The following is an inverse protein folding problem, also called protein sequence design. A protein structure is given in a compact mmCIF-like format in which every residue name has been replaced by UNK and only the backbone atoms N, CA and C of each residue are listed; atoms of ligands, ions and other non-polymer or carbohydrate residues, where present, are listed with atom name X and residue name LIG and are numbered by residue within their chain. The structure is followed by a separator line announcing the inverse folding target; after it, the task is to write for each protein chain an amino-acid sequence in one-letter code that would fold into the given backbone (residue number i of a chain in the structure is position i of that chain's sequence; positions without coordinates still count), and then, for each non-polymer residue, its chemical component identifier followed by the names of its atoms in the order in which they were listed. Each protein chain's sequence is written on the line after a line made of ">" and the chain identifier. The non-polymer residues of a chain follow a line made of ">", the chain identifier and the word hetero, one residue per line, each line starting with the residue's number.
data_IF_019136452606
#
_entry.id   IF_019136452606
#
_cell.length_a   1.000
_cell.length_b   1.000
_cell.length_c   1.000
_cell.angle_alpha   90.00
_cell.angle_beta   90.00
_cell.angle_gamma   90.00
#
_symmetry.space_group_name_H-M   'P 1'
#
loop_
_entity.id
_entity.type
_entity.pdbx_description
1 polymer ?
#
# COMPACT_ATOMS: atom_id res chain seq x y z
N UNK A 1 -9.66 -59.06 56.53
CA UNK A 1 -8.61 -57.91 57.12
C UNK A 1 -6.94 -57.78 56.50
N UNK A 2 -7.17 -56.92 55.34
CA UNK A 2 -5.84 -56.04 54.98
C UNK A 2 -5.87 -55.49 53.23
N UNK A 3 -5.34 -54.79 53.87
CA UNK A 3 -5.05 -53.68 52.35
C UNK A 3 -6.06 -52.49 52.22
N UNK A 4 -5.44 -51.40 53.34
CA UNK A 4 -5.64 -50.15 53.21
C UNK A 4 -4.81 -49.11 53.75
N UNK A 5 -3.70 -49.67 53.72
CA UNK A 5 -2.35 -48.61 54.28
C UNK A 5 -1.19 -48.59 53.09
N UNK A 6 -1.44 -48.95 52.08
CA UNK A 6 -0.43 -48.38 50.90
C UNK A 6 -0.13 -47.43 49.81
N UNK A 7 -1.42 -46.51 49.90
CA UNK A 7 -1.77 -45.18 48.91
C UNK A 7 -1.37 -43.93 49.50
N UNK A 8 -0.64 -43.75 50.39
CA UNK A 8 -0.57 -42.35 51.16
C UNK A 8 1.26 -42.18 51.12
N UNK A 9 1.86 -43.23 50.82
CA UNK A 9 3.25 -43.26 50.93
C UNK A 9 3.84 -42.88 49.02
N UNK A 10 3.17 -43.00 48.10
CA UNK A 10 3.02 -42.78 46.94
C UNK A 10 2.78 -41.55 46.32
N UNK A 11 2.03 -40.88 47.31
CA UNK A 11 1.13 -39.15 46.24
C UNK A 11 2.52 -38.25 47.16
N UNK A 12 3.55 -38.73 48.10
CA UNK A 12 4.07 -37.75 48.89
C UNK A 12 5.99 -37.69 48.38
N UNK A 13 6.21 -38.56 46.78
CA UNK A 13 6.88 -38.20 46.08
C UNK A 13 6.97 -37.80 44.91
N UNK A 14 6.25 -37.62 44.43
CA UNK A 14 5.76 -36.76 43.61
C UNK A 14 5.71 -34.99 43.04
N UNK A 15 5.54 -34.78 44.31
CA UNK A 15 5.03 -33.38 44.65
C UNK A 15 6.37 -32.71 45.58
N UNK A 16 7.42 -33.52 45.54
CA UNK A 16 8.91 -32.87 45.58
C UNK A 16 9.94 -32.79 44.38
N UNK A 17 9.35 -33.36 43.15
CA UNK A 17 10.28 -33.15 42.13
C UNK A 17 9.67 -32.25 40.98
N UNK A 18 8.53 -31.76 41.18
CA UNK A 18 7.65 -30.78 40.49
C UNK A 18 8.24 -29.14 40.81
N UNK A 19 8.43 -28.64 42.20
CA UNK A 19 8.95 -27.82 42.68
C UNK A 19 10.39 -27.51 42.82
N UNK A 20 11.17 -28.40 42.69
CA UNK A 20 12.77 -28.27 42.25
C UNK A 20 12.89 -28.24 41.01
N UNK A 21 12.31 -29.15 39.77
CA UNK A 21 12.07 -28.90 38.08
C UNK A 21 11.84 -26.97 38.01
N UNK A 22 10.83 -26.19 38.30
CA UNK A 22 9.98 -24.93 37.90
C UNK A 22 11.31 -23.63 38.63
N UNK A 23 11.71 -24.42 40.05
CA UNK A 23 12.92 -22.92 40.35
C UNK A 23 14.20 -23.21 39.51
N UNK A 24 14.29 -24.43 38.93
CA UNK A 24 15.45 -24.06 38.10
C UNK A 24 15.14 -23.94 36.64
N UNK A 25 13.78 -23.66 36.14
CA UNK A 25 13.50 -23.46 34.87
C UNK A 25 13.80 -21.84 35.17
N UNK A 26 13.03 -21.25 36.39
CA UNK A 26 12.48 -20.09 35.85
C UNK A 26 14.13 -19.32 37.03
N UNK A 27 15.50 -19.82 37.42
CA UNK A 27 16.20 -19.98 37.31
C UNK A 27 17.37 -18.98 36.12
N UNK A 28 16.62 -20.30 35.29
CA UNK A 28 17.32 -20.31 33.61
C UNK A 28 16.87 -19.48 32.87
N UNK A 29 15.93 -18.36 33.18
CA UNK A 29 15.40 -17.52 32.17
C UNK A 29 15.51 -16.06 33.11
N UNK A 30 15.76 -16.43 34.47
CA UNK A 30 16.21 -14.63 35.00
C UNK A 30 17.83 -14.66 34.49
N UNK A 31 19.01 -15.52 34.45
CA UNK A 31 20.24 -15.40 34.20
C UNK A 31 20.55 -14.93 32.58
N UNK A 32 19.79 -15.04 31.79
CA UNK A 32 19.69 -14.74 30.30
C UNK A 32 19.17 -13.42 29.77
N UNK A 33 19.20 -12.61 30.67
CA UNK A 33 18.33 -10.95 30.19
C UNK A 33 19.28 -9.88 30.75
N UNK A 34 20.61 -10.08 30.65
CA UNK A 34 21.26 -9.12 31.12
C UNK A 34 22.45 -8.97 29.61
N UNK A 35 22.36 -9.09 28.65
CA UNK A 35 22.71 -9.04 27.25
C UNK A 35 21.57 -7.46 26.98
N UNK A 36 22.52 -6.36 26.72
CA UNK A 36 22.05 -4.83 26.65
C UNK A 36 21.32 -5.30 25.38
N UNK A 37 19.99 -5.17 25.36
CA UNK A 37 19.23 -4.87 23.78
C UNK A 37 19.56 -3.39 23.64
N UNK A 38 20.52 -3.22 22.75
CA UNK A 38 20.61 -1.78 22.33
C UNK A 38 19.06 -1.65 21.05
N UNK A 39 18.29 -1.17 21.18
CA UNK A 39 16.97 -0.30 20.99
C UNK A 39 18.03 0.04 19.59
N UNK A 40 18.51 -0.64 18.48
CA UNK A 40 18.03 -0.61 17.37
C UNK A 40 16.86 0.88 16.97
N UNK A 41 17.02 1.35 16.38
CA UNK A 41 16.03 2.23 15.78
C UNK A 41 14.64 1.25 15.24
N UNK A 42 13.67 0.96 15.27
CA UNK A 42 12.68 0.14 14.45
C UNK A 42 12.61 0.39 12.63
N UNK A 43 13.18 1.75 12.99
CA UNK A 43 12.83 2.36 11.61
C UNK A 43 14.45 2.68 11.03
N UNK A 44 14.71 2.28 10.03
CA UNK A 44 15.68 2.08 9.39
C UNK A 44 14.92 3.79 8.42
N UNK A 45 15.28 4.84 8.63
CA UNK A 45 15.52 6.18 8.15
C UNK A 45 15.60 6.23 6.21
N UNK A 46 14.79 6.04 5.43
CA UNK A 46 15.06 5.97 4.41
C UNK A 46 16.37 7.30 4.43
N UNK A 47 17.36 6.32 3.40
CA UNK A 47 18.82 6.87 3.14
C UNK A 47 18.36 7.93 2.40
N UNK A 48 18.45 9.44 2.74
CA UNK A 48 18.43 10.18 1.92
C UNK A 48 20.05 10.87 1.06
N UNK A 49 20.88 10.29 1.45
CA UNK A 49 21.85 10.17 0.95
C UNK A 49 22.34 9.66 -0.41
N UNK A 50 21.41 9.18 -0.65
CA UNK A 50 21.37 8.22 -2.35
C UNK A 50 20.60 9.24 -3.50
N UNK A 51 21.51 9.20 -4.49
CA UNK A 51 20.78 10.18 -5.40
C UNK A 51 19.83 9.25 -6.22
N UNK A 52 18.64 10.34 -6.89
CA UNK A 52 17.35 9.52 -7.24
C UNK A 52 18.21 8.81 -8.44
N UNK A 53 17.16 7.35 -8.19
CA UNK A 53 17.47 6.68 -9.88
C UNK A 53 16.80 6.86 -10.91
N UNK A 54 18.27 6.93 -12.02
CA UNK A 54 17.89 7.13 -13.33
C UNK A 54 16.73 6.40 -13.95
N UNK A 55 15.86 6.77 -15.15
CA UNK A 55 14.74 6.13 -15.55
C UNK A 55 14.97 4.70 -15.75
N UNK A 56 15.79 4.39 -16.39
CA UNK A 56 16.59 3.15 -17.40
C UNK A 56 16.52 2.15 -16.13
N UNK A 57 17.78 2.61 -14.62
CA UNK A 57 17.71 1.41 -13.73
C UNK A 57 16.01 1.14 -12.78
N UNK A 58 15.52 2.02 -12.64
CA UNK A 58 13.87 2.30 -12.53
C UNK A 58 13.53 0.88 -13.43
N UNK A 59 13.13 0.98 -14.73
CA UNK A 59 12.51 0.53 -15.54
C UNK A 59 12.86 -0.97 -15.39
N UNK A 60 14.13 -1.26 -15.58
CA UNK A 60 15.16 -2.43 -15.42
C UNK A 60 14.48 -3.09 -14.30
N UNK A 61 14.23 -2.81 -13.05
CA UNK A 61 13.96 -2.93 -11.56
C UNK A 61 12.61 -3.20 -11.60
N UNK A 62 11.63 -2.90 -12.08
CA UNK A 62 10.08 -2.74 -12.45
C UNK A 62 9.82 -3.91 -12.96
N UNK A 63 10.96 -4.17 -14.08
CA UNK A 63 9.97 -5.73 -15.01
C UNK A 63 10.91 -6.51 -14.35
N UNK A 64 11.71 -7.11 -13.42
CA UNK A 64 11.58 -7.68 -12.33
C UNK A 64 11.41 -8.22 -11.33
N UNK A 65 9.82 -7.36 -11.49
CA UNK A 65 9.30 -7.29 -9.73
C UNK A 65 8.19 -7.34 -10.10
N UNK A 66 7.54 -7.06 -11.48
CA UNK A 66 6.10 -6.80 -11.77
C UNK A 66 5.68 -8.13 -12.87
N UNK A 67 4.41 -8.44 -12.87
CA UNK A 67 4.57 -9.72 -13.85
C UNK A 67 4.41 -8.91 -15.66
N UNK A 68 4.67 -9.32 -16.59
CA UNK A 68 4.73 -8.93 -18.20
C UNK A 68 3.69 -7.82 -18.62
N UNK A 69 2.30 -7.96 -18.02
CA UNK A 69 0.71 -7.03 -17.93
C UNK A 69 0.75 -6.33 -17.04
N UNK A 70 1.39 -6.56 -15.77
CA UNK A 70 1.20 -4.98 -15.07
C UNK A 70 3.08 -4.13 -15.28
N UNK A 71 3.54 -4.87 -16.00
CA UNK A 71 5.00 -4.08 -16.49
C UNK A 71 4.12 -2.73 -17.99
N UNK A 72 3.90 -3.75 -18.73
CA UNK A 72 3.05 -2.84 -19.83
C UNK A 72 2.06 -1.75 -19.40
N UNK A 73 1.32 -2.37 -18.62
CA UNK A 73 0.07 -1.35 -17.86
C UNK A 73 1.13 -0.12 -17.51
N UNK A 74 1.92 -0.26 -16.30
CA UNK A 74 3.14 0.48 -15.75
C UNK A 74 3.12 1.66 -16.91
N UNK A 75 4.07 1.01 -17.72
CA UNK A 75 4.72 1.83 -19.07
C UNK A 75 3.33 2.41 -19.85
N UNK A 76 2.30 2.12 -20.08
CA UNK A 76 1.11 2.75 -20.32
C UNK A 76 0.80 4.19 -19.70
N UNK A 77 1.04 3.98 -17.86
CA UNK A 77 0.24 4.87 -17.62
C UNK A 77 1.19 5.82 -17.27
N UNK A 78 2.69 5.80 -16.99
CA UNK A 78 3.97 6.68 -17.28
C UNK A 78 3.57 7.57 -18.31
N UNK A 79 3.37 7.13 -19.70
CA UNK A 79 3.56 7.93 -20.87
C UNK A 79 1.69 8.47 -21.29
N UNK A 80 1.15 8.25 -20.63
CA UNK A 80 -0.62 8.42 -20.08
C UNK A 80 -0.36 9.92 -18.94
N UNK A 81 0.12 9.06 -17.89
CA UNK A 81 0.72 10.63 -17.40
C UNK A 81 1.21 11.54 -17.92
N UNK A 82 2.54 11.70 -18.69
CA UNK A 82 3.20 12.37 -19.48
C UNK A 82 2.17 13.11 -20.41
N UNK A 83 1.21 13.04 -20.56
CA UNK A 83 -0.01 13.30 -21.89
C UNK A 83 -0.74 14.14 -21.40
N UNK A 84 -0.88 13.62 -20.16
CA UNK A 84 -2.60 14.73 -19.58
C UNK A 84 -1.68 15.85 -19.15
N UNK A 85 -0.43 15.72 -18.45
CA UNK A 85 0.69 16.70 -18.08
C UNK A 85 0.51 17.62 -19.02
N UNK A 86 1.25 17.46 -20.04
CA UNK A 86 0.95 18.60 -20.46
C UNK A 86 0.02 18.96 -21.21
N UNK A 87 -1.19 18.88 -21.25
CA UNK A 87 -2.46 19.32 -21.54
C UNK A 87 -3.04 19.77 -20.64
N UNK A 88 -2.67 19.81 -19.23
CA UNK A 88 -3.17 20.67 -18.23
C UNK A 88 -1.88 21.15 -17.05
N UNK A 89 -0.68 21.23 -18.04
CA UNK A 89 0.66 22.37 -17.33
C UNK A 89 0.64 21.69 -16.12
N UNK A 90 0.78 20.20 -15.82
CA UNK A 90 1.67 19.62 -14.87
C UNK A 90 3.25 19.66 -15.06
N UNK A 91 3.93 19.37 -14.29
CA UNK A 91 5.47 18.87 -14.25
C UNK A 91 5.36 17.36 -14.72
N UNK A 92 5.27 17.25 -16.45
CA UNK A 92 6.03 16.10 -16.92
C UNK A 92 6.85 15.14 -16.05
N UNK A 93 7.71 15.98 -15.90
CA UNK A 93 9.00 14.74 -15.32
C UNK A 93 8.05 13.91 -14.18
N UNK A 94 7.59 14.52 -13.04
CA UNK A 94 6.93 14.43 -12.24
C UNK A 94 5.58 13.45 -12.23
N UNK A 95 5.03 13.43 -13.30
CA UNK A 95 4.25 13.00 -13.57
C UNK A 95 4.52 11.30 -13.91
N UNK A 96 5.27 11.24 -14.99
CA UNK A 96 5.95 10.42 -15.81
C UNK A 96 6.71 9.41 -14.41
N UNK A 97 7.29 10.26 -13.34
CA UNK A 97 8.06 9.37 -12.73
C UNK A 97 6.68 8.86 -11.41
N UNK A 98 5.68 9.10 -11.27
CA UNK A 98 4.56 9.23 -10.32
C UNK A 98 4.34 7.78 -11.07
N UNK A 99 3.96 7.90 -12.35
CA UNK A 99 3.15 6.79 -13.42
C UNK A 99 4.02 5.76 -13.16
N UNK A 100 5.43 5.72 -13.58
CA UNK A 100 6.09 4.69 -13.68
C UNK A 100 6.28 3.92 -12.34
N UNK A 101 6.12 4.69 -11.14
CA UNK A 101 6.20 4.37 -9.69
C UNK A 101 5.03 3.84 -8.74
N UNK A 102 3.41 4.33 -9.63
CA UNK A 102 2.42 3.96 -8.65
C UNK A 102 1.98 2.75 -8.10
N UNK A 103 2.59 1.80 -8.82
CA UNK A 103 2.13 0.08 -8.53
C UNK A 103 3.46 -0.61 -8.38
N UNK A 104 4.64 -0.26 -7.87
CA UNK A 104 5.39 -0.42 -7.40
C UNK A 104 5.60 -1.53 -6.58
N UNK A 105 4.71 -1.86 -5.85
CA UNK A 105 4.46 -2.26 -4.25
C UNK A 105 3.06 -3.29 -4.82
N UNK A 106 2.65 -3.68 -5.93
CA UNK A 106 1.31 -4.20 -6.18
C UNK A 106 1.52 -5.93 -5.84
N UNK A 107 2.59 -6.68 -6.17
CA UNK A 107 2.79 -8.24 -6.38
C UNK A 107 3.79 -8.19 -5.08
N UNK A 108 3.77 -7.51 -4.24
CA UNK A 108 4.32 -7.63 -2.65
C UNK A 108 3.22 -8.79 -2.14
N UNK A 109 3.21 -10.12 -1.87
CA UNK A 109 2.53 -10.99 -1.07
C UNK A 109 1.52 -9.82 0.08
N UNK A 110 0.20 -10.49 0.33
CA UNK A 110 -0.59 -9.74 0.99
C UNK A 110 0.04 -9.81 2.99
N UNK A 111 1.30 -10.88 3.01
CA UNK A 111 0.90 -11.05 4.38
C UNK A 111 2.33 -10.09 4.21
N UNK A 112 3.43 -10.26 3.49
CA UNK A 112 4.29 -9.67 3.24
C UNK A 112 3.74 -7.86 3.63
N UNK A 113 3.29 -7.28 2.23
CA UNK A 113 2.32 -6.10 2.66
C UNK A 113 2.40 -5.51 4.14
N UNK A 114 1.51 -6.61 4.89
CA UNK A 114 1.19 -6.34 5.88
C UNK A 114 2.45 -5.82 7.08
N UNK A 115 2.87 -7.13 6.82
CA UNK A 115 4.17 -6.75 8.13
C UNK A 115 5.21 -5.74 7.69
N UNK A 116 5.86 -5.12 5.88
CA UNK A 116 6.44 -3.97 5.94
C UNK A 116 5.63 -2.63 6.39
N UNK A 117 3.97 -2.73 6.07
CA UNK A 117 2.93 -1.67 6.70
C UNK A 117 3.64 -1.18 8.18
N UNK A 118 3.66 -2.42 9.00
CA UNK A 118 3.67 -2.41 10.34
C UNK A 118 5.20 -1.80 10.48
N UNK A 119 5.98 -2.80 9.82
CA UNK A 119 7.60 -2.17 10.12
C UNK A 119 7.79 -0.92 9.73
N UNK A 120 6.99 -0.08 8.69
CA UNK A 120 7.18 1.05 8.29
C UNK A 120 6.00 2.23 8.86
N UNK A 121 5.81 1.89 9.90
CA UNK A 121 4.73 3.23 10.75
C UNK A 121 3.59 3.30 9.75
N UNK A 122 3.64 2.48 8.73
CA UNK A 122 1.77 2.73 7.98
C UNK A 122 0.79 2.11 8.45
N UNK A 123 0.10 3.08 9.21
CA UNK A 123 -1.30 2.60 9.39
C UNK A 123 -2.72 2.11 8.54
N UNK A 124 -2.80 0.99 8.31
CA UNK A 124 -3.83 0.57 6.95
C UNK A 124 -5.25 1.09 7.70
N UNK A 125 -6.42 1.74 6.86
CA UNK A 125 -7.62 2.00 7.35
C UNK A 125 -8.17 0.92 7.81
N UNK A 126 -9.68 0.69 8.39
CA UNK A 126 -10.32 -0.45 8.55
C UNK A 126 -10.82 -1.13 7.28
N UNK A 127 -10.24 -0.43 5.83
CA UNK A 127 -10.65 -0.98 4.82
C UNK A 127 -9.77 -1.60 3.63
N UNK A 128 -8.46 -0.91 4.17
CA UNK A 128 -7.39 -1.64 3.87
C UNK A 128 -6.51 -2.93 4.46
N UNK A 129 -7.28 -3.42 5.99
CA UNK A 129 -7.45 -4.64 6.75
C UNK A 129 -8.05 -5.13 5.84
N UNK A 130 -9.17 -4.82 5.41
CA UNK A 130 -10.90 -6.09 4.88
C UNK A 130 -10.21 -6.41 3.58
N UNK A 131 -9.56 -5.67 2.55
CA UNK A 131 -8.95 -5.69 1.58
C UNK A 131 -6.91 -5.04 1.72
N UNK A 132 -6.59 -5.96 1.90
CA UNK A 132 -5.08 -5.70 2.13
C UNK A 132 -4.20 -5.23 0.69
N UNK A 133 -4.94 -5.55 -0.67
CA UNK A 133 -4.91 -5.34 -1.83
C UNK A 133 -4.31 -3.45 -1.73
N UNK A 134 -5.34 -3.07 -1.20
CA UNK A 134 -5.25 -1.77 -1.22
C UNK A 134 -4.06 -0.94 -1.09
N UNK A 135 -3.14 -1.55 0.12
CA UNK A 135 -1.95 -1.06 0.87
C UNK A 135 -1.01 -0.83 0.14
N UNK A 136 -0.94 -1.43 -1.08
CA UNK A 136 -0.25 -0.87 -2.03
C UNK A 136 0.44 0.50 -2.92
N UNK A 137 -0.98 1.23 -2.60
CA UNK A 137 -0.63 2.47 -2.89
C UNK A 137 0.73 3.24 -1.69
N UNK A 138 -0.22 3.08 -0.68
CA UNK A 138 0.50 3.39 1.06
C UNK A 138 2.15 2.80 0.60
N UNK A 139 1.87 1.56 0.90
CA UNK A 139 3.35 0.88 0.41
C UNK A 139 4.19 1.31 -0.47
N UNK A 140 3.75 1.96 -1.68
CA UNK A 140 4.48 1.69 -3.18
C UNK A 140 5.57 3.18 -2.93
N UNK A 141 4.31 4.67 -2.28
CA UNK A 141 5.01 5.77 -1.83
C UNK A 141 6.17 5.53 -0.98
N UNK A 142 6.35 4.85 0.08
CA UNK A 142 7.45 4.36 0.94
C UNK A 142 8.17 3.86 0.27
N UNK A 143 7.90 2.53 -1.01
CA UNK A 143 9.17 2.11 -1.40
C UNK A 143 9.71 2.86 -2.66
N UNK A 144 8.95 3.91 -2.81
CA UNK A 144 9.53 5.32 -3.79
C UNK A 144 10.58 5.83 -3.54
N UNK A 145 10.69 6.23 -2.21
CA UNK A 145 11.05 6.62 -1.16
C UNK A 145 12.76 6.28 -1.29
N UNK A 146 12.56 4.74 -0.26
CA UNK A 146 13.27 3.77 0.28
C UNK A 146 14.07 3.18 -0.70
N UNK A 147 13.16 3.16 -1.59
CA UNK A 147 14.25 2.41 -2.79
C UNK A 147 14.71 2.76 -4.25
N UNK A 148 13.93 4.07 -4.44
CA UNK A 148 14.23 4.55 -5.84
C UNK A 148 14.51 6.07 -5.85
N UNK A 149 14.80 6.68 -4.37
CA UNK A 149 15.58 8.19 -4.07
C UNK A 149 14.42 9.00 -4.46
N UNK A 150 12.86 9.03 -4.06
CA UNK A 150 11.67 9.77 -4.40
C UNK A 150 11.40 10.18 -3.05
N UNK A 151 11.61 11.57 -2.91
CA UNK A 151 11.47 12.52 -1.43
C UNK A 151 10.41 13.89 -1.84
N UNK A 152 10.39 14.00 -3.46
CA UNK A 152 9.03 14.79 -3.33
C UNK A 152 7.61 14.47 -3.47
N UNK A 153 6.95 15.19 -2.23
CA UNK A 153 5.89 14.96 -1.43
C UNK A 153 4.55 14.76 -2.36
N UNK A 154 4.56 15.40 -3.59
CA UNK A 154 3.75 15.48 -4.66
C UNK A 154 3.45 13.93 -5.75
N UNK A 155 4.72 13.76 -5.92
CA UNK A 155 5.09 12.58 -5.61
C UNK A 155 4.46 11.11 -5.56
N UNK A 156 5.17 11.38 -4.12
CA UNK A 156 4.18 10.36 -3.49
C UNK A 156 3.03 10.43 -2.66
N UNK A 157 2.70 11.67 -2.66
CA UNK A 157 1.00 11.61 -2.71
C UNK A 157 -0.23 11.33 -3.81
N UNK A 158 0.51 11.12 -4.92
CA UNK A 158 -0.21 10.75 -6.15
C UNK A 158 0.06 8.94 -6.06
N UNK A 159 1.36 8.54 -6.16
CA UNK A 159 0.98 7.29 -5.65
C UNK A 159 0.66 7.04 -4.73
N UNK A 160 0.24 7.23 -3.58
CA UNK A 160 -0.14 6.70 -2.11
C UNK A 160 -1.42 6.90 -2.33
N UNK A 161 -2.22 8.04 -3.39
CA UNK A 161 -3.65 8.31 -3.45
C UNK A 161 -4.80 7.52 -4.63
N UNK A 162 -3.39 7.25 -5.49
CA UNK A 162 -3.66 6.56 -7.56
C UNK A 162 -4.57 5.80 -7.19
N UNK A 163 -5.61 4.33 -6.39
CA UNK A 163 -6.73 3.65 -6.36
C UNK A 163 -7.53 4.53 -5.77
N UNK A 164 -7.93 5.18 -4.55
CA UNK A 164 -9.10 5.36 -4.15
C UNK A 164 -8.93 7.16 -4.26
N UNK A 165 -8.50 7.72 -4.63
CA UNK A 165 -8.27 9.95 -4.70
C UNK A 165 -8.21 9.70 -3.49
N UNK A 166 -8.68 11.01 -2.84
CA UNK A 166 -8.76 12.06 -1.93
C UNK A 166 -9.50 13.42 -2.33
N UNK A 167 -10.14 13.56 -1.54
CA UNK A 167 -10.89 15.17 -1.28
C UNK A 167 -9.81 15.97 -1.59
N UNK A 168 -9.81 17.15 -2.31
CA UNK A 168 -9.02 17.87 -2.84
C UNK A 168 -8.03 17.88 -3.76
N UNK A 169 -7.56 16.86 -4.23
CA UNK A 169 -6.39 16.38 -4.97
C UNK A 169 -5.28 17.30 -5.63
N UNK A 170 -4.48 17.14 -5.78
CA UNK A 170 -3.47 17.84 -6.45
C UNK A 170 -3.68 17.64 -8.14
N UNK A 171 -3.49 18.83 -8.78
CA UNK A 171 -2.90 18.37 -10.25
C UNK A 171 -2.32 17.32 -10.64
N UNK A 172 -1.16 16.46 -9.73
CA UNK A 172 -0.29 15.05 -10.07
C UNK A 172 -1.47 14.08 -9.71
N UNK A 173 -1.76 14.41 -8.30
CA UNK A 173 -2.94 13.36 -7.95
C UNK A 173 -4.27 13.19 -9.09
N UNK A 174 -4.78 13.83 -9.61
CA UNK A 174 -5.89 13.43 -10.60
C UNK A 174 -5.35 13.18 -12.00
N UNK A 175 -3.97 13.44 -12.62
CA UNK A 175 -3.28 12.98 -13.67
C UNK A 175 -3.00 11.55 -13.32
N UNK A 176 -2.18 11.30 -12.19
CA UNK A 176 -1.93 9.86 -11.99
C UNK A 176 -3.39 8.85 -11.44
N UNK A 177 -4.21 9.20 -11.06
CA UNK A 177 -5.78 8.32 -10.49
C UNK A 177 -6.28 8.21 -12.08
N UNK A 178 -6.24 9.39 -12.84
CA UNK A 178 -6.96 9.40 -14.25
C UNK A 178 -5.87 8.59 -15.05
N UNK A 179 -4.64 8.27 -14.96
CA UNK A 179 -3.85 7.95 -15.70
C UNK A 179 -3.72 6.44 -15.61
N UNK A 180 -3.95 5.83 -14.82
CA UNK A 180 -4.01 4.39 -14.00
C UNK A 180 -5.32 3.62 -14.76
N UNK A 181 -6.84 4.88 -15.06
CA UNK A 181 -7.67 4.03 -15.40
C UNK A 181 -7.83 4.27 -17.21
N UNK A 182 -7.08 5.27 -17.38
CA UNK A 182 -7.23 5.65 -18.81
C UNK A 182 -5.85 4.81 -20.02
N UNK A 183 -4.80 4.17 -19.57
CA UNK A 183 -4.33 3.90 -20.28
C UNK A 183 -4.11 3.04 -21.30
N UNK A 184 -3.80 2.91 -22.66
CA UNK A 184 -4.36 2.38 -23.75
C UNK A 184 -4.05 0.65 -23.45
N UNK A 185 -3.85 0.06 -22.92
CA UNK A 185 -3.85 -1.07 -22.36
C UNK A 185 -5.02 -1.62 -21.63
N UNK A 186 -5.69 -0.46 -20.94
CA UNK A 186 -7.21 -0.74 -20.58
C UNK A 186 -8.42 -1.14 -21.72
N UNK A 187 -9.26 -1.85 -21.89
CA UNK A 187 -10.28 -2.54 -22.41
C UNK A 187 -11.70 -3.24 -22.56
N UNK A 188 -11.73 -3.16 -21.26
CA UNK A 188 -12.90 -3.73 -20.93
C UNK A 188 -13.66 -2.73 -19.70
N UNK A 189 -13.50 -1.40 -19.92
CA UNK A 189 -14.27 -0.35 -18.93
C UNK A 189 -15.81 0.36 -19.28
N UNK A 190 -16.58 0.33 -18.90
CA UNK A 190 -17.68 0.72 -19.31
C UNK A 190 -17.41 2.41 -19.26
N UNK A 191 -17.97 3.13 -20.48
CA UNK A 191 -17.67 4.23 -21.20
C UNK A 191 -16.33 4.94 -21.14
N UNK A 192 -15.48 3.74 -21.69
CA UNK A 192 -14.03 4.05 -21.69
C UNK A 192 -13.77 5.37 -22.45
N UNK A 193 -14.38 5.47 -23.99
CA UNK A 193 -13.95 6.07 -25.21
C UNK A 193 -14.46 7.75 -24.61
N UNK A 194 -15.21 7.97 -23.53
CA UNK A 194 -16.19 8.78 -23.59
C UNK A 194 -15.07 9.87 -21.97
N UNK A 195 -14.48 8.53 -21.41
CA UNK A 195 -13.73 8.97 -20.14
C UNK A 195 -12.30 9.41 -20.74
N UNK A 196 -12.14 8.60 -22.02
CA UNK A 196 -10.72 9.28 -22.27
C UNK A 196 -10.71 10.69 -22.44
N UNK A 197 -12.07 10.88 -23.59
CA UNK A 197 -11.98 12.34 -23.74
C UNK A 197 -11.94 13.76 -23.25
N UNK A 198 -13.07 12.96 -21.83
CA UNK A 198 -12.64 13.66 -20.76
C UNK A 198 -11.66 14.35 -19.96
N UNK A 199 -10.79 13.17 -20.11
CA UNK A 199 -9.58 13.08 -19.48
C UNK A 199 -8.40 14.36 -20.09
N UNK A 200 -8.79 14.54 -21.54
CA UNK A 200 -7.77 15.79 -22.27
C UNK A 200 -8.91 16.84 -22.08
N UNK A 201 -9.81 17.06 -21.39
CA UNK A 201 -10.65 18.32 -21.49
C UNK A 201 -11.23 18.68 -19.98
N UNK A 202 -11.15 17.89 -18.91
CA UNK A 202 -11.58 18.28 -17.70
C UNK A 202 -11.34 17.07 -16.75
N UNK A 203 -10.38 17.55 -15.90
CA UNK A 203 -9.70 16.36 -15.49
C UNK A 203 -10.99 16.37 -14.35
N UNK A 204 -11.65 16.77 -13.40
CA UNK A 204 -12.78 16.54 -12.63
C UNK A 204 -13.92 16.29 -12.65
N UNK A 205 -14.37 16.86 -14.20
CA UNK A 205 -15.12 16.42 -14.41
C UNK A 205 -15.29 14.81 -14.89
N UNK A 206 -13.96 14.00 -15.89
CA UNK A 206 -13.36 12.30 -16.16
C UNK A 206 -13.51 12.32 -14.22
N UNK A 207 -12.71 12.41 -13.72
CA UNK A 207 -12.81 11.79 -12.14
C UNK A 207 -13.95 11.50 -11.22
N UNK A 208 -15.01 12.39 -11.70
CA UNK A 208 -16.39 11.92 -10.89
C UNK A 208 -16.83 10.39 -12.05
N UNK A 209 -17.27 10.95 -13.49
CA UNK A 209 -17.19 9.70 -14.33
C UNK A 209 -16.63 8.38 -13.55
N UNK A 210 -14.98 8.12 -13.87
CA UNK A 210 -14.43 7.36 -13.36
C UNK A 210 -14.64 6.68 -12.03
N UNK A 211 -15.26 8.18 -10.96
CA UNK A 211 -15.94 7.29 -9.20
C UNK A 211 -17.27 6.26 -9.68
N UNK A 212 -17.62 7.49 -10.52
CA UNK A 212 -19.26 6.93 -10.35
C UNK A 212 -19.43 5.40 -11.00
N UNK A 213 -18.64 5.56 -11.73
CA UNK A 213 -18.21 3.83 -12.74
C UNK A 213 -17.90 2.61 -11.58
N UNK A 214 -16.92 3.19 -10.84
CA UNK A 214 -16.24 2.35 -9.75
C UNK A 214 -17.31 2.43 -8.66
N UNK A 215 -17.64 2.88 -7.70
CA UNK A 215 -19.01 2.99 -7.04
C UNK A 215 -20.10 2.16 -7.83
N UNK A 216 -20.45 2.52 -8.81
CA UNK A 216 -21.61 1.19 -9.56
C UNK A 216 -21.21 -0.09 -9.50
N UNK A 217 -19.90 -0.40 -9.54
CA UNK A 217 -19.35 -1.71 -9.82
C UNK A 217 -19.10 -2.01 -8.48
N UNK A 218 -18.70 -1.54 -7.61
CA UNK A 218 -18.39 -2.44 -6.46
C UNK A 218 -19.93 -2.45 -5.52
N UNK A 219 -20.67 -1.87 -5.64
CA UNK A 219 -22.04 -2.35 -5.39
C UNK A 219 -22.95 -3.28 -5.77
N UNK A 220 -22.33 -3.96 -6.96
CA UNK A 220 -22.40 -4.86 -7.87
C UNK A 220 -21.94 -6.02 -7.05
N UNK A 221 -20.56 -5.50 -5.85
CA UNK A 221 -19.95 -6.56 -5.68
C UNK A 221 -20.39 -6.75 -4.23
N UNK A 222 -19.52 -8.14 -3.27
CA UNK A 222 -19.78 -7.87 -2.15
C UNK A 222 -18.84 -7.10 -1.42
N UNK A 223 -17.71 -6.46 -2.31
CA UNK A 223 -16.57 -5.52 -1.63
C UNK A 223 -17.26 -4.43 -0.60
N UNK A 224 -16.58 -4.42 0.16
CA UNK A 224 -16.84 -2.92 1.15
C UNK A 224 -15.91 -1.64 0.54
N UNK A 225 -16.73 -0.56 -0.26
CA UNK A 225 -16.43 0.90 -0.39
C UNK A 225 -15.79 1.45 0.56
N UNK A 226 -14.43 1.43 0.00
CA UNK A 226 -13.79 2.16 1.00
C UNK A 226 -14.14 3.69 1.27
N UNK A 227 -14.12 4.58 2.27
CA UNK A 227 -15.05 5.66 3.09
C UNK A 227 -14.45 6.85 1.96
N UNK A 228 -13.09 6.54 1.83
CA UNK A 228 -12.02 8.01 0.75
C UNK A 228 -12.79 8.03 -0.29
N UNK A 229 -12.94 6.60 -1.26
CA UNK A 229 -13.34 6.83 -2.19
C UNK A 229 -14.59 7.61 -2.46
N UNK A 230 -15.47 7.11 -1.62
CA UNK A 230 -16.69 7.73 -1.68
C UNK A 230 -16.83 9.38 -1.23
N UNK A 231 -15.88 10.02 -0.52
CA UNK A 231 -15.72 11.06 0.20
C UNK A 231 -15.07 11.88 -1.10
N UNK A 232 -14.17 11.25 -1.61
CA UNK A 232 -13.49 12.14 -3.36
C UNK A 232 -14.56 11.98 -4.32
N UNK A 233 -15.56 11.13 -4.65
CA UNK A 233 -16.87 11.11 -5.58
C UNK A 233 -17.62 12.42 -4.92
N UNK A 234 -18.25 13.08 -3.75
CA UNK A 234 -19.03 13.52 -3.47
C UNK A 234 -18.19 14.52 -3.37
N UNK A 235 -17.06 15.02 -2.95
CA UNK A 235 -16.29 16.16 -3.31
C UNK A 235 -16.23 17.00 -4.90
N UNK A 236 -15.80 15.99 -5.15
CA UNK A 236 -15.77 16.42 -7.01
C UNK A 236 -17.53 17.01 -7.43
N UNK A 237 -18.32 15.98 -7.14
CA UNK A 237 -19.60 15.93 -7.60
C UNK A 237 -20.09 17.51 -7.21
N UNK A 238 -19.74 17.84 -5.86
CA UNK A 238 -20.51 19.13 -4.98
C UNK A 238 -19.44 20.10 -5.95
N UNK A 239 -18.51 20.07 -6.15
CA UNK A 239 -17.11 21.15 -6.72
C UNK A 239 -17.77 21.48 -8.01
N UNK A 240 -18.50 20.46 -9.28
CA UNK A 240 -19.12 20.97 -10.35
C UNK A 240 -20.42 21.53 -10.76
N UNK A 241 -21.24 21.48 -9.47
CA UNK A 241 -22.72 22.25 -9.14
C UNK A 241 -22.65 23.03 -8.73
N UNK A 242 -20.92 23.81 -8.15
CA UNK A 242 -21.21 24.98 -8.03
C UNK A 242 -20.33 26.14 -8.74
#
# INVERSE_FOLDING_TARGET
>A
MGKTEQTEKEKKIDKKNDKKADKKLDKKIEKKTDKKIEKKPLIKKPDLSKPRMERTEIVKKLETKLNPKRFVHTIGVEYTAANLAFVHGADVEKARLAGLLHDCAKYIPTDEKLKRAKKYGIKPSKFEKANPDLIHGKLGAYMAKDKYGVDDPEILSAITYHTTGHPDMSLLDKIIFVADYIEPNRKLIRDLPEIRREAYLDLDKCIVHILKNTLEYLKTTDAAIDELTQETYDFYVKKLTK
#
